data_IF_990898320085
#
_entry.id   IF_990898320085
#
_cell.length_a   1.000
_cell.length_b   1.000
_cell.length_c   1.000
_cell.angle_alpha   90.00
_cell.angle_beta   90.00
_cell.angle_gamma   90.00
#
_symmetry.space_group_name_H-M   'P 1'
#
loop_
_entity.id
_entity.type
_entity.pdbx_description
1 polymer ?
#
# COMPACT_ATOMS: atom_id res chain seq x y z
N UNK A 1 -4.08 -17.79 11.36
CA UNK A 1 -3.18 -16.31 11.34
C UNK A 1 -2.58 -16.29 10.01
N UNK A 2 -2.59 -15.18 10.32
CA UNK A 2 -1.74 -14.47 8.53
C UNK A 2 -0.20 -15.21 7.94
N UNK A 3 -0.29 -15.52 6.52
CA UNK A 3 0.72 -15.99 6.18
C UNK A 3 1.76 -15.14 6.25
N UNK A 4 1.72 -13.94 6.33
CA UNK A 4 2.84 -12.85 5.94
C UNK A 4 2.86 -12.21 7.46
N UNK A 5 4.10 -11.05 7.68
CA UNK A 5 4.55 -10.23 8.58
C UNK A 5 3.54 -9.16 8.31
N UNK A 6 2.90 -8.81 9.30
CA UNK A 6 2.27 -7.21 9.25
C UNK A 6 2.99 -6.26 8.80
N UNK A 7 2.32 -4.82 8.34
CA UNK A 7 3.59 -3.79 7.64
C UNK A 7 4.20 -3.38 9.04
N UNK A 8 4.15 -3.26 10.31
CA UNK A 8 4.80 -3.40 11.68
C UNK A 8 5.99 -3.51 11.45
N UNK A 9 5.83 -4.93 11.58
CA UNK A 9 6.80 -6.54 11.25
C UNK A 9 7.97 -5.86 10.14
N UNK A 10 7.32 -5.71 9.01
CA UNK A 10 8.30 -5.50 7.94
C UNK A 10 9.16 -4.30 8.19
N UNK A 11 8.11 -2.97 8.25
CA UNK A 11 8.79 -2.32 8.93
C UNK A 11 9.96 -1.89 9.65
N UNK A 12 9.95 -2.71 11.00
CA UNK A 12 10.80 -2.66 11.70
C UNK A 12 12.17 -3.38 11.40
N UNK A 13 12.01 -4.49 10.13
CA UNK A 13 12.76 -5.18 9.81
C UNK A 13 13.64 -4.33 9.00
N UNK A 14 13.13 -3.57 8.47
CA UNK A 14 13.58 -2.51 7.39
C UNK A 14 14.28 -1.76 8.46
N UNK A 15 13.90 -0.96 9.11
CA UNK A 15 14.65 -0.01 9.75
C UNK A 15 15.85 -0.83 10.71
N UNK A 16 15.62 -1.60 11.02
CA UNK A 16 16.86 -3.03 11.23
C UNK A 16 18.30 -2.88 10.52
N UNK A 17 17.54 -3.16 9.38
CA UNK A 17 18.77 -3.76 8.45
C UNK A 17 19.59 -2.46 8.10
N UNK A 18 18.25 -1.63 7.76
CA UNK A 18 19.24 -0.13 7.15
C UNK A 18 19.62 0.65 8.28
N UNK A 19 19.79 0.46 9.51
CA UNK A 19 20.28 1.19 10.45
C UNK A 19 19.77 2.71 10.60
N UNK A 20 17.82 2.61 10.42
CA UNK A 20 17.29 3.72 10.02
C UNK A 20 17.18 4.31 11.76
N UNK A 21 17.68 5.23 11.99
CA UNK A 21 18.00 6.54 12.55
C UNK A 21 16.78 7.65 12.93
N UNK A 22 15.85 8.05 11.42
CA UNK A 22 15.08 9.13 11.39
C UNK A 22 14.24 7.86 11.11
N UNK A 23 12.59 8.63 11.36
CA UNK A 23 11.34 7.55 11.26
C UNK A 23 10.45 8.33 9.88
N UNK A 24 10.86 9.70 9.43
CA UNK A 24 9.89 9.87 8.16
C UNK A 24 11.06 9.57 7.00
N UNK A 25 12.13 9.21 7.46
CA UNK A 25 13.34 9.41 5.90
C UNK A 25 12.65 7.64 5.99
N UNK A 26 12.72 6.96 7.00
CA UNK A 26 12.80 5.73 7.24
C UNK A 26 11.15 5.43 6.08
N UNK A 27 10.21 5.86 6.83
CA UNK A 27 8.64 5.98 6.01
C UNK A 27 9.03 5.62 4.43
N UNK A 28 9.29 7.32 4.14
CA UNK A 28 9.99 7.23 2.89
C UNK A 28 10.56 6.30 1.93
N UNK A 29 11.54 5.97 2.82
CA UNK A 29 12.40 4.94 1.96
C UNK A 29 11.52 3.32 1.76
N UNK A 30 10.97 2.96 3.16
CA UNK A 30 10.04 2.23 3.39
C UNK A 30 8.96 1.81 2.26
N UNK A 31 8.15 3.10 1.95
CA UNK A 31 7.75 3.15 0.87
C UNK A 31 7.51 2.99 -0.49
N UNK A 32 9.06 3.01 -1.10
CA UNK A 32 10.09 2.64 -2.17
C UNK A 32 10.10 1.21 -1.80
N UNK A 33 11.21 0.90 -1.27
CA UNK A 33 11.57 -0.42 -0.71
C UNK A 33 11.56 -1.70 0.04
N UNK A 34 9.79 -1.24 0.70
CA UNK A 34 9.34 -2.68 1.79
C UNK A 34 8.86 -3.56 1.21
N UNK A 35 9.10 -4.80 1.44
CA UNK A 35 9.19 -6.05 0.94
C UNK A 35 10.23 -6.77 0.37
N UNK A 36 10.74 -5.65 -0.52
CA UNK A 36 12.21 -6.36 -0.92
C UNK A 36 13.54 -7.05 -0.08
N UNK A 37 13.55 -6.93 0.97
CA UNK A 37 14.75 -7.45 1.65
C UNK A 37 16.04 -6.98 1.20
N UNK A 38 15.87 -5.64 0.28
CA UNK A 38 16.92 -4.87 -0.19
C UNK A 38 17.68 -3.91 0.82
N UNK A 39 19.20 -4.30 1.14
CA UNK A 39 19.99 -3.10 2.00
C UNK A 39 19.64 -1.87 1.13
N UNK A 40 19.71 -0.67 1.84
CA UNK A 40 19.75 1.02 1.25
C UNK A 40 19.95 1.27 2.40
N UNK A 41 21.02 2.60 1.79
CA UNK A 41 22.02 3.37 2.28
C UNK A 41 21.30 4.49 2.46
N UNK A 42 20.36 4.57 3.37
CA UNK A 42 19.62 5.74 3.31
C UNK A 42 20.41 7.33 3.97
N UNK A 43 21.96 7.28 4.00
CA UNK A 43 22.45 8.57 3.66
C UNK A 43 22.24 9.11 2.47
N UNK A 44 22.22 8.21 1.25
CA UNK A 44 22.04 8.30 -0.49
C UNK A 44 20.92 9.09 -0.65
N UNK A 45 20.40 10.30 -1.18
CA UNK A 45 19.42 10.95 -1.77
C UNK A 45 18.54 9.53 -2.18
N UNK A 46 17.05 9.37 -1.83
CA UNK A 46 15.88 8.30 -2.23
C UNK A 46 16.11 7.95 -3.95
N UNK A 47 16.05 9.18 -4.51
CA UNK A 47 15.91 9.19 -6.16
C UNK A 47 17.05 8.51 -6.64
N UNK A 48 18.02 8.56 -6.09
CA UNK A 48 19.62 7.93 -6.72
C UNK A 48 19.75 6.42 -6.70
N UNK A 49 18.72 5.81 -5.25
CA UNK A 49 18.35 4.64 -4.65
C UNK A 49 17.91 3.92 -5.82
N UNK A 50 16.32 4.79 -5.96
CA UNK A 50 15.53 4.21 -6.95
C UNK A 50 16.26 4.14 -8.51
N UNK A 51 17.06 5.31 -8.81
CA UNK A 51 17.80 5.15 -9.87
C UNK A 51 18.60 3.35 -10.21
N UNK A 52 19.27 3.72 -9.28
CA UNK A 52 20.31 2.38 -8.55
C UNK A 52 19.95 1.14 -8.74
N UNK A 53 19.16 0.84 -8.09
CA UNK A 53 18.45 -0.40 -7.47
C UNK A 53 17.15 -0.94 -8.44
N UNK A 54 16.73 0.09 -8.65
CA UNK A 54 15.05 -0.36 -9.59
C UNK A 54 15.32 -0.10 -11.26
N UNK A 55 15.72 1.15 -12.02
CA UNK A 55 15.81 1.65 -12.77
C UNK A 55 16.60 0.68 -14.04
N UNK A 56 17.99 0.85 -13.28
CA UNK A 56 18.84 0.21 -13.94
C UNK A 56 19.18 -1.39 -14.04
N UNK A 57 18.02 -1.99 -12.84
CA UNK A 57 17.35 -3.36 -12.71
C UNK A 57 16.19 -3.64 -13.05
N UNK A 58 15.78 -2.92 -13.96
CA UNK A 58 14.52 -2.98 -14.48
C UNK A 58 14.37 -4.08 -15.09
N UNK A 59 15.16 -4.87 -15.98
CA UNK A 59 14.72 -5.74 -16.80
C UNK A 59 14.91 -7.19 -15.99
N UNK A 60 15.10 -7.41 -15.08
CA UNK A 60 15.21 -7.90 -14.02
C UNK A 60 13.89 -8.39 -12.79
N UNK A 61 13.86 -6.99 -12.50
CA UNK A 61 12.87 -6.91 -11.51
C UNK A 61 11.60 -7.26 -12.32
N UNK A 62 11.52 -6.48 -13.32
CA UNK A 62 10.14 -6.79 -14.15
C UNK A 62 10.01 -8.62 -14.81
N UNK A 63 11.24 -9.37 -15.01
CA UNK A 63 11.00 -10.38 -15.33
C UNK A 63 10.58 -11.49 -14.25
N UNK A 64 10.97 -11.17 -12.55
CA UNK A 64 10.62 -11.33 -11.50
C UNK A 64 8.54 -10.98 -11.54
N UNK A 65 8.39 -9.80 -11.90
CA UNK A 65 6.90 -9.20 -11.55
C UNK A 65 6.44 -10.08 -12.61
N UNK A 66 6.67 -10.32 -13.72
CA UNK A 66 5.41 -11.10 -14.83
C UNK A 66 5.86 -12.70 -14.09
N UNK A 67 6.52 -12.92 -14.10
CA UNK A 67 6.41 -14.77 -13.32
C UNK A 67 5.73 -14.40 -12.21
N UNK A 68 5.60 -14.30 -10.99
CA UNK A 68 4.37 -14.28 -9.70
C UNK A 68 2.99 -13.72 -10.40
N UNK A 69 3.19 -12.97 -11.52
CA UNK A 69 1.61 -12.56 -12.03
C UNK A 69 1.63 -12.83 -13.08
N UNK A 70 1.90 -14.39 -13.50
CA UNK A 70 1.67 -15.62 -14.17
C UNK A 70 1.61 -14.60 -15.42
N UNK A 71 2.38 -13.70 -15.79
CA UNK A 71 2.23 -12.82 -17.55
C UNK A 71 1.11 -12.53 -18.01
N UNK A 72 -0.17 -12.55 -16.75
CA UNK A 72 -1.69 -12.21 -17.46
C UNK A 72 -1.78 -10.57 -17.42
N UNK A 73 -1.83 -10.02 -18.57
CA UNK A 73 -2.26 -8.65 -18.44
C UNK A 73 -3.26 -7.82 -17.44
N UNK A 74 -4.00 -8.47 -17.38
CA UNK A 74 -5.22 -8.18 -16.49
C UNK A 74 -4.64 -8.18 -15.40
N UNK A 75 -3.74 -9.28 -15.11
CA UNK A 75 -3.69 -8.89 -13.84
C UNK A 75 -2.66 -7.69 -13.24
N UNK A 76 -2.08 -7.40 -13.83
CA UNK A 76 -0.98 -6.62 -13.98
C UNK A 76 -1.69 -4.99 -14.39
N UNK A 77 -2.80 -4.85 -15.36
CA UNK A 77 -4.03 -3.91 -15.49
C UNK A 77 -4.59 -3.58 -14.18
N UNK A 78 -4.94 -4.77 -13.58
CA UNK A 78 -5.93 -4.40 -12.01
C UNK A 78 -4.83 -3.89 -10.86
N UNK A 79 -3.71 -3.90 -10.91
CA UNK A 79 -2.77 -3.94 -9.79
C UNK A 79 -2.25 -2.23 -10.33
N UNK A 80 -2.05 -2.18 -11.19
CA UNK A 80 -1.68 -0.60 -11.93
C UNK A 80 -2.95 0.56 -11.80
N UNK A 81 -4.21 -0.08 -11.88
CA UNK A 81 -5.29 0.54 -11.75
C UNK A 81 -5.54 0.84 -10.35
N UNK A 82 -5.62 -0.41 -9.03
CA UNK A 82 -5.45 -0.08 -7.55
C UNK A 82 -4.26 0.89 -7.16
N UNK A 83 -3.23 1.00 -7.63
CA UNK A 83 -2.24 1.66 -7.49
C UNK A 83 -1.75 2.97 -7.39
N UNK A 84 -2.47 3.35 -8.39
CA UNK A 84 -2.95 4.74 -9.08
C UNK A 84 -4.18 4.94 -9.30
N UNK A 85 -5.36 4.80 -8.32
CA UNK A 85 -6.64 4.95 -8.36
C UNK A 85 -7.10 5.18 -6.87
N UNK A 86 -8.28 5.38 -6.43
CA UNK A 86 -9.03 5.45 -4.92
C UNK A 86 -9.05 3.82 -4.30
N UNK A 87 -7.99 3.29 -4.66
CA UNK A 87 -8.03 2.11 -4.17
C UNK A 87 -9.21 0.81 -4.35
N UNK A 88 -10.45 1.90 -4.69
CA UNK A 88 -12.04 1.10 -4.35
C UNK A 88 -12.27 -0.32 -6.06
N UNK A 89 -12.54 -1.53 -5.73
CA UNK A 89 -12.63 -2.19 -6.52
C UNK A 89 -13.92 -1.53 -8.13
N UNK A 90 -14.10 -1.07 -7.73
CA UNK A 90 -15.66 -0.66 -8.86
C UNK A 90 -14.79 0.58 -9.38
N UNK A 91 -14.29 1.46 -9.49
CA UNK A 91 -13.00 2.08 -9.62
C UNK A 91 -11.64 1.33 -10.65
N UNK A 92 -11.14 0.62 -10.19
CA UNK A 92 -10.89 -0.32 -10.96
C UNK A 92 -10.85 -0.91 -12.12
N UNK A 93 -12.17 -2.04 -11.73
CA UNK A 93 -12.57 -2.39 -13.03
C UNK A 93 -13.10 -1.15 -14.08
N UNK A 94 -13.74 -0.63 -13.70
CA UNK A 94 -13.42 0.68 -14.50
C UNK A 94 -12.85 1.18 -15.58
N UNK A 95 -11.23 1.40 -14.72
CA UNK A 95 -10.40 1.56 -15.31
C UNK A 95 -9.69 0.63 -16.30
N UNK A 96 -9.69 -0.42 -16.13
CA UNK A 96 -9.45 -1.92 -16.31
C UNK A 96 -10.60 -2.16 -17.65
N UNK A 97 -11.61 -1.74 -17.84
CA UNK A 97 -12.55 -1.91 -18.61
C UNK A 97 -12.59 -3.66 -18.70
N UNK A 98 -12.95 -3.97 -17.32
CA UNK A 98 -13.69 -5.43 -17.20
C UNK A 98 -14.92 -5.30 -16.21
N UNK A 99 -16.03 -6.46 -16.39
CA UNK A 99 -17.42 -6.60 -16.17
C UNK A 99 -16.93 -7.17 -14.59
N UNK A 100 -17.81 -7.02 -13.86
CA UNK A 100 -17.56 -7.48 -12.12
C UNK A 100 -17.27 -8.91 -12.17
N UNK A 101 -17.36 -9.43 -12.61
CA UNK A 101 -17.74 -10.80 -12.30
C UNK A 101 -16.45 -11.51 -12.66
N UNK A 102 -15.69 -11.26 -13.88
CA UNK A 102 -14.26 -11.11 -14.00
C UNK A 102 -12.95 -10.42 -13.67
N UNK A 103 -13.62 -9.15 -12.60
CA UNK A 103 -12.52 -7.94 -11.83
C UNK A 103 -12.97 -9.26 -10.95
N UNK A 104 -13.50 -9.19 -9.91
CA UNK A 104 -13.92 -10.19 -8.55
C UNK A 104 -12.96 -11.33 -8.48
N UNK A 105 -13.02 -11.80 -9.92
CA UNK A 105 -11.83 -13.34 -10.19
C UNK A 105 -11.01 -12.54 -9.94
N UNK A 106 -10.12 -11.85 -10.43
CA UNK A 106 -8.98 -11.17 -11.00
C UNK A 106 -8.70 -11.01 -9.52
N UNK A 107 -9.41 -10.10 -8.64
CA UNK A 107 -8.86 -9.39 -7.37
C UNK A 107 -9.23 -10.97 -6.06
N UNK A 108 -9.69 -11.83 -6.26
CA UNK A 108 -9.65 -13.15 -5.73
C UNK A 108 -8.09 -14.06 -5.88
N UNK A 109 -7.78 -13.21 -6.82
CA UNK A 109 -6.47 -13.99 -7.02
C UNK A 109 -5.38 -13.32 -6.61
N UNK A 110 -6.04 -12.17 -6.51
CA UNK A 110 -4.54 -10.91 -6.04
C UNK A 110 -4.09 -10.93 -4.50
N UNK A 111 -5.56 -10.97 -3.71
CA UNK A 111 -5.65 -11.74 -2.58
C UNK A 111 -5.06 -12.85 -2.36
N UNK A 112 -5.25 -14.25 -3.02
CA UNK A 112 -5.17 -15.57 -2.55
C UNK A 112 -3.28 -15.54 -3.16
N UNK A 113 -2.88 -14.73 -3.79
CA UNK A 113 -1.54 -14.29 -3.96
C UNK A 113 -0.61 -13.68 -3.16
N UNK A 114 -1.42 -13.07 -2.29
CA UNK A 114 -0.90 -12.42 -1.27
C UNK A 114 -0.49 -10.96 -1.87
N UNK A 115 -1.13 -10.14 -3.13
CA UNK A 115 -0.27 -8.99 -3.86
C UNK A 115 -1.51 -7.57 -2.92
N UNK A 116 -2.83 -8.38 -2.92
CA UNK A 116 -3.63 -7.62 -2.30
C UNK A 116 -4.15 -7.95 -0.61
N UNK A 117 -4.79 -7.04 -0.05
CA UNK A 117 -5.44 -7.23 1.18
C UNK A 117 -7.04 -6.39 0.97
N UNK A 118 -8.17 -6.69 1.52
CA UNK A 118 -9.43 -5.87 1.61
C UNK A 118 -9.24 -4.33 2.72
N UNK A 119 -9.34 -3.31 2.88
CA UNK A 119 -8.89 -2.35 3.63
C UNK A 119 -10.23 -2.25 3.88
N UNK A 120 -11.00 -2.71 4.85
CA UNK A 120 -12.87 -2.56 4.66
C UNK A 120 -13.00 -1.39 6.17
N UNK A 121 -13.91 -0.39 5.56
CA UNK A 121 -14.31 0.37 6.81
C UNK A 121 -14.55 -0.86 8.12
N UNK A 122 -14.45 0.00 9.31
CA UNK A 122 -14.53 -0.44 10.98
C UNK A 122 -15.99 -0.60 10.70
N UNK A 123 -16.51 0.68 10.78
CA UNK A 123 -18.20 0.55 10.61
C UNK A 123 -18.84 0.64 9.37
N UNK A 124 -19.99 -0.28 9.20
CA UNK A 124 -20.75 0.48 7.92
C UNK A 124 -21.20 1.50 8.10
N UNK A 125 -21.90 2.28 7.04
CA UNK A 125 -22.67 3.54 6.91
C UNK A 125 -24.03 3.46 7.53
N UNK A 126 -24.34 4.21 8.40
CA UNK A 126 -25.60 4.19 9.26
C UNK A 126 -26.56 3.87 7.93
N UNK A 127 -27.02 4.25 7.00
CA UNK A 127 -27.94 4.37 6.00
C UNK A 127 -26.96 3.45 4.42
N UNK A 128 -27.30 2.12 4.47
CA UNK A 128 -27.03 1.24 3.69
C UNK A 128 -26.43 2.10 2.10
N UNK A 129 -27.72 3.03 1.98
CA UNK A 129 -27.20 3.76 0.62
C UNK A 129 -26.25 4.93 0.15
N UNK A 130 -25.42 5.00 1.87
CA UNK A 130 -24.90 5.68 1.66
C UNK A 130 -22.90 4.78 1.66
N UNK A 131 -23.02 3.55 1.11
CA UNK A 131 -22.13 2.32 1.14
C UNK A 131 -21.71 2.66 -0.21
N UNK A 132 -20.19 2.73 -0.14
CA UNK A 132 -19.54 2.65 -1.47
C UNK A 132 -18.44 0.98 -1.35
N UNK A 133 -17.82 0.86 -2.30
CA UNK A 133 -17.14 -0.47 -2.11
C UNK A 133 -16.00 -0.16 -1.44
N UNK A 134 -15.15 -1.38 -0.79
CA UNK A 134 -14.33 -1.39 -0.30
C UNK A 134 -12.93 -1.18 -0.96
N UNK A 135 -11.99 -0.46 0.19
CA UNK A 135 -10.69 -0.15 -0.67
C UNK A 135 -9.91 -1.62 -0.42
N UNK A 136 -8.61 -1.50 -1.33
CA UNK A 136 -7.83 -2.59 -1.74
C UNK A 136 -6.06 -1.85 -0.90
N UNK A 137 -5.62 -2.52 -0.45
CA UNK A 137 -3.86 -2.24 0.32
C UNK A 137 -3.50 -3.31 -0.41
N UNK A 138 -2.02 -3.09 -0.47
CA UNK A 138 -1.28 -3.69 -1.46
C UNK A 138 -0.57 -4.35 -0.19
N UNK A 139 0.07 -5.75 -0.20
CA UNK A 139 0.42 -6.28 1.13
C UNK A 139 2.23 -5.76 1.15
N UNK A 140 3.00 -5.48 0.27
CA UNK A 140 4.13 -4.99 0.15
C UNK A 140 3.68 -3.16 -0.38
N UNK A 141 4.84 -2.67 0.30
CA UNK A 141 5.02 -1.22 0.04
C UNK A 141 5.56 -1.44 -1.76
N UNK A 142 6.68 -1.95 -1.94
CA UNK A 142 7.55 -2.08 -3.36
C UNK A 142 6.53 -2.30 -4.33
N UNK A 143 5.54 -3.37 -4.30
CA UNK A 143 4.52 -3.74 -5.14
C UNK A 143 3.38 -2.69 -5.81
N UNK A 144 2.98 -1.52 -4.76
CA UNK A 144 2.33 -0.60 -5.05
C UNK A 144 3.53 0.37 -5.82
N UNK A 145 4.59 1.00 -4.96
CA UNK A 145 5.05 1.71 -5.96
C UNK A 145 5.99 1.62 -7.66
N UNK A 146 5.16 -0.15 -7.53
CA UNK A 146 6.10 -0.80 -8.92
C UNK A 146 4.79 -0.13 -9.83
N UNK A 147 3.66 -0.64 -9.09
CA UNK A 147 2.73 -0.84 -10.29
C UNK A 147 1.97 0.77 -10.40
N UNK A 148 2.48 1.57 -9.33
CA UNK A 148 1.90 2.99 -9.77
C UNK A 148 2.71 3.65 -10.60
N UNK A 149 4.41 3.67 -10.29
CA UNK A 149 5.31 4.48 -11.20
C UNK A 149 6.05 3.59 -12.26
N UNK A 150 6.44 2.56 -11.85
CA UNK A 150 7.48 1.78 -12.61
C UNK A 150 6.88 0.89 -14.11
N UNK A 151 5.63 0.60 -13.50
CA UNK A 151 5.11 -0.71 -14.61
C UNK A 151 4.48 0.49 -15.61
N UNK A 152 4.09 1.43 -15.25
CA UNK A 152 3.09 2.39 -16.47
C UNK A 152 4.59 3.45 -17.09
N UNK A 153 5.46 3.72 -16.90
CA UNK A 153 6.52 4.07 -17.67
C UNK A 153 7.38 3.16 -18.45
N UNK A 154 6.88 1.72 -18.54
CA UNK A 154 8.05 0.95 -18.90
C UNK A 154 8.97 1.31 -20.12
N UNK A 155 8.37 1.78 -21.17
CA UNK A 155 8.74 2.39 -22.13
C UNK A 155 10.10 3.12 -22.44
N UNK A 156 9.65 4.69 -21.55
CA UNK A 156 11.15 5.04 -21.23
C UNK A 156 11.90 4.38 -20.75
N UNK A 157 11.44 3.90 -19.55
CA UNK A 157 12.84 3.12 -18.73
C UNK A 157 13.66 1.92 -19.94
N UNK A 158 13.06 1.18 -20.63
CA UNK A 158 13.96 0.39 -21.35
C UNK A 158 14.66 1.32 -22.84
N UNK A 159 14.28 2.49 -22.56
CA UNK A 159 15.07 3.33 -23.99
C UNK A 159 16.34 4.07 -22.99
N UNK A 160 16.14 3.95 -21.66
CA UNK A 160 17.48 4.48 -20.58
C UNK A 160 16.88 5.86 -19.99
N UNK A 161 15.54 6.33 -20.70
CA UNK A 161 15.37 7.68 -20.38
C UNK A 161 14.20 7.74 -18.95
N UNK A 162 14.86 8.35 -18.28
CA UNK A 162 14.22 8.40 -16.60
C UNK A 162 13.41 9.51 -16.09
N UNK A 163 13.01 10.60 -16.77
CA UNK A 163 12.42 11.29 -17.11
C UNK A 163 10.99 11.10 -16.58
N UNK A 164 10.47 10.75 -17.29
CA UNK A 164 8.96 10.32 -17.51
C UNK A 164 8.51 9.71 -15.94
N UNK A 165 9.60 9.08 -15.64
CA UNK A 165 9.62 7.95 -14.36
C UNK A 165 9.73 9.23 -12.96
N UNK A 166 10.60 10.53 -12.97
CA UNK A 166 11.28 10.96 -12.42
C UNK A 166 9.57 11.97 -11.85
N UNK A 167 9.30 12.44 -12.98
CA UNK A 167 8.06 13.51 -12.81
C UNK A 167 6.91 12.87 -12.57
N UNK A 168 6.75 11.78 -12.57
CA UNK A 168 5.50 10.78 -12.05
C UNK A 168 5.63 10.33 -10.92
N UNK A 169 6.82 10.35 -10.14
CA UNK A 169 7.19 9.65 -8.99
C UNK A 169 7.43 11.15 -8.17
N UNK A 170 7.94 12.15 -8.54
CA UNK A 170 7.62 13.63 -8.08
C UNK A 170 5.86 14.24 -8.28
N UNK A 171 5.17 13.96 -8.62
CA UNK A 171 3.82 14.06 -8.61
C UNK A 171 2.89 13.38 -7.61
N UNK A 172 3.49 12.06 -7.06
CA UNK A 172 3.07 10.99 -6.37
C UNK A 172 3.39 10.47 -4.92
N UNK A 173 4.75 11.32 -4.65
CA UNK A 173 5.55 10.75 -3.60
C UNK A 173 4.77 11.16 -2.15
N UNK A 174 4.08 12.15 -2.45
CA UNK A 174 3.61 12.45 -0.96
C UNK A 174 2.23 11.41 -0.62
N UNK A 175 1.62 11.24 -1.59
CA UNK A 175 0.73 9.49 -1.24
C UNK A 175 0.89 9.05 -1.47
N UNK A 176 1.90 8.22 -1.49
CA UNK A 176 2.65 7.03 -1.75
C UNK A 176 2.93 6.65 0.02
N UNK A 177 4.01 7.56 0.33
CA UNK A 177 4.90 7.91 1.84
C UNK A 177 3.36 8.23 2.38
N UNK A 178 2.54 8.84 2.29
CA UNK A 178 1.01 9.08 3.40
C UNK A 178 0.72 7.92 3.99
N UNK A 179 0.02 6.90 2.78
CA UNK A 179 -0.62 6.13 2.93
C UNK A 179 0.22 4.92 3.94
N UNK A 180 1.29 4.78 3.80
CA UNK A 180 2.31 3.73 5.00
C UNK A 180 2.64 4.26 5.64
N UNK A 181 2.98 5.98 6.04
CA UNK A 181 2.70 6.38 7.62
C UNK A 181 1.25 6.42 8.24
N UNK A 182 0.39 6.30 7.61
CA UNK A 182 -0.87 6.17 7.80
C UNK A 182 -1.40 4.44 8.53
N UNK A 183 -0.96 3.98 7.59
CA UNK A 183 -1.28 2.02 8.40
C UNK A 183 -0.30 2.00 8.95
N UNK A 184 1.16 2.32 9.33
CA UNK A 184 2.32 2.13 10.29
C UNK A 184 1.89 2.75 11.62
N UNK A 185 0.95 3.86 11.31
CA UNK A 185 -0.12 4.61 12.77
C UNK A 185 -0.80 3.60 13.26
N UNK A 186 -1.48 2.76 12.58
CA UNK A 186 -2.71 2.35 12.67
C UNK A 186 -2.75 1.06 13.39
N UNK A 187 -1.50 0.37 13.11
CA UNK A 187 -0.53 -0.91 13.70
C UNK A 187 0.05 -0.25 15.03
N UNK A 188 0.52 0.81 14.81
CA UNK A 188 1.38 1.45 16.69
C UNK A 188 0.22 1.75 17.55
N UNK A 189 -0.57 2.56 17.06
CA UNK A 189 -1.81 2.75 18.07
C UNK A 189 -2.41 1.49 18.56
N UNK A 190 -2.81 0.26 18.30
CA UNK A 190 -3.34 -0.87 18.38
C UNK A 190 -2.38 -1.71 19.20
N UNK A 191 -0.82 -1.60 18.82
CA UNK A 191 0.25 -2.05 19.78
C UNK A 191 0.29 -1.49 20.91
N UNK A 192 0.28 -0.01 20.93
CA UNK A 192 0.35 0.56 22.15
C UNK A 192 -0.96 0.72 23.10
N UNK A 193 -2.31 0.54 22.80
CA UNK A 193 -3.09 0.40 23.20
C UNK A 193 -3.13 -1.36 23.96
N UNK A 194 -2.95 -2.49 23.46
CA UNK A 194 -2.92 -3.33 23.42
C UNK A 194 -1.86 -3.57 24.87
N UNK A 195 -1.18 -2.94 25.13
CA UNK A 195 -0.05 -2.84 25.97
C UNK A 195 -0.16 -2.02 27.72
N UNK A 196 -0.77 -0.51 27.01
CA UNK A 196 -1.15 0.24 28.09
C UNK A 196 -2.89 0.06 28.92
N UNK A 197 -3.72 -0.67 27.92
CA UNK A 197 -4.94 -0.65 28.70
C UNK A 197 -5.46 -2.44 28.36
N UNK A 198 -4.69 -3.03 29.07
CA UNK A 198 -4.45 -4.79 29.20
C UNK A 198 -6.25 -4.91 28.89
N UNK A 199 -7.02 -4.76 30.38
CA UNK A 199 -8.75 -4.62 30.35
C UNK A 199 -9.42 -4.42 29.19
N UNK A 200 -8.83 -3.34 28.60
CA UNK A 200 -9.97 -3.00 27.57
C UNK A 200 -9.20 -2.62 26.25
N UNK A 201 -8.47 -3.68 25.50
CA UNK A 201 -7.62 -3.03 24.10
C UNK A 201 -8.32 -2.50 23.41
N UNK A 202 -7.98 -2.35 22.27
CA UNK A 202 -8.18 -1.63 20.86
C UNK A 202 -8.69 -2.95 20.22
N UNK A 203 -9.96 -3.74 19.58
CA UNK A 203 -10.27 -4.83 18.90
C UNK A 203 -10.33 -4.71 17.55
N UNK A 204 -11.03 -3.88 17.35
CA UNK A 204 -10.88 -3.38 15.64
C UNK A 204 -10.23 -1.90 15.53
N UNK A 205 -9.50 -1.87 14.59
CA UNK A 205 -9.06 -0.13 13.77
C UNK A 205 -8.83 -0.59 12.48
N UNK A 206 -8.89 0.87 11.86
CA UNK A 206 -8.70 0.88 10.50
C UNK A 206 -10.12 2.55 10.34
N UNK A 207 -9.64 2.81 8.88
CA UNK A 207 -10.47 4.12 8.49
C UNK A 207 -12.07 3.76 8.17
N UNK A 208 -12.92 4.82 8.45
CA UNK A 208 -14.54 4.59 8.32
C UNK A 208 -14.67 5.37 6.84
N UNK A 209 -15.65 5.12 6.06
CA UNK A 209 -15.80 5.58 4.74
C UNK A 209 -17.67 5.31 4.20
N UNK A 210 -18.02 6.77 3.71
CA UNK A 210 -19.15 6.46 3.27
C UNK A 210 -19.26 7.35 2.27
N UNK A 211 -19.93 7.79 1.30
CA UNK A 211 -20.31 8.49 0.54
C UNK A 211 -19.82 10.09 0.72
N UNK A 212 -20.27 10.36 1.97
CA UNK A 212 -20.58 11.61 2.94
C UNK A 212 -19.13 11.89 3.75
N UNK A 213 -18.69 11.13 3.97
CA UNK A 213 -17.21 11.58 5.19
C UNK A 213 -16.55 10.07 5.09
N UNK A 214 -15.21 10.48 5.54
CA UNK A 214 -14.07 9.58 5.59
C UNK A 214 -13.37 10.30 6.98
N UNK A 215 -13.00 8.81 7.89
CA UNK A 215 -12.61 8.79 8.85
C UNK A 215 -11.33 8.29 9.25
N UNK A 216 -10.18 8.89 9.21
CA UNK A 216 -8.80 8.39 8.68
C UNK A 216 -8.63 7.29 10.06
N UNK A 217 -9.08 7.14 11.17
CA UNK A 217 -8.83 6.31 12.25
C UNK A 217 -9.72 6.57 12.77
N UNK A 218 -10.49 5.16 12.93
CA UNK A 218 -11.84 4.83 13.48
C UNK A 218 -11.27 3.37 14.13
N UNK A 219 -11.21 3.57 15.62
CA UNK A 219 -10.80 2.02 16.96
C UNK A 219 -11.81 1.93 17.47
N UNK A 220 -12.42 0.66 17.96
CA UNK A 220 -13.24 0.07 18.48
C UNK A 220 -12.57 -0.40 19.65
N UNK A 221 -12.63 -0.44 20.98
CA UNK A 221 -11.69 -0.82 22.35
C UNK A 221 -13.15 -2.10 22.18
N UNK A 222 -13.11 -2.90 23.71
CA UNK A 222 -13.16 -4.17 24.11
C UNK A 222 -14.63 -4.15 25.18
N UNK A 223 -14.85 -2.78 25.70
CA UNK A 223 -16.34 -1.82 26.39
C UNK A 223 -16.76 -1.59 25.01
N UNK A 224 -17.02 -1.26 23.75
CA UNK A 224 -17.41 -1.16 22.70
C UNK A 224 -17.19 0.43 22.65
N UNK A 225 -16.26 1.02 23.59
CA UNK A 225 -16.38 2.28 23.16
C UNK A 225 -15.22 2.59 21.81
N UNK A 226 -15.59 3.96 21.72
CA UNK A 226 -14.70 3.99 19.88
C UNK A 226 -14.30 5.12 20.29
N UNK A 227 -13.08 5.55 19.48
CA UNK A 227 -12.32 6.61 19.37
C UNK A 227 -12.22 6.94 17.74
N UNK A 228 -11.88 8.15 17.56
CA UNK A 228 -12.45 8.56 16.22
C UNK A 228 -10.54 9.50 16.52
N UNK A 229 -10.00 9.68 14.91
CA UNK A 229 -8.96 10.51 14.74
C UNK A 229 -8.92 11.02 13.11
N UNK A 230 -8.04 11.72 13.38
CA UNK A 230 -7.25 12.06 11.97
C UNK A 230 -5.74 12.09 12.02
N UNK A 231 -5.25 11.77 10.62
CA UNK A 231 -3.82 11.07 10.74
C UNK A 231 -3.13 11.94 9.77
N UNK A 232 -2.13 13.07 9.74
CA UNK A 232 -1.80 14.05 8.93
C UNK A 232 -0.27 13.30 8.73
N UNK A 233 0.53 13.06 7.56
CA UNK A 233 1.63 13.45 7.29
C UNK A 233 2.16 14.75 6.95
#
# INVERSE_FOLDING_TARGET
MSKHPTLLAQFRSFCYQNEATDFEKAVEYFAVFGGMGWFVDMSKPLDKLIEEKVLNNYRYIHGDLTKITHSKPTYHAMLTAIATGDRREHSAFKKVNVGREKGEEVIDFLIKDGFVVFDNSVEKPVNEKDGISDKLLFVTPFMRFWFAIISPTYKSIKEGEYAEVKARWDGIKGEVTSLIYHQLVLELIQLSFKKEFEGDPIVSIGSYYDKNIEIDILAKRKSGAMLAGACKY
#
